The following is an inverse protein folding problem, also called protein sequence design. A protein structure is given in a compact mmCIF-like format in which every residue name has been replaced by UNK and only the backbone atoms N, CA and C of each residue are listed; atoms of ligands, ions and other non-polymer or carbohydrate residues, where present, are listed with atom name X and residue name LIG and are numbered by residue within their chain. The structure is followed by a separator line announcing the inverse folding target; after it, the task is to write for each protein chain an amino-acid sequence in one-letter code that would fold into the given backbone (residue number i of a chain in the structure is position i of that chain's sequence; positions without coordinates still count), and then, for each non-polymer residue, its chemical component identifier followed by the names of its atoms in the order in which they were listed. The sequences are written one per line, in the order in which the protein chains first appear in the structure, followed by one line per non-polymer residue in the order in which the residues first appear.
data_IF_837980292587
#
_entry.id   IF_837980292587
#
_cell.length_a   1.000
_cell.length_b   1.000
_cell.length_c   1.000
_cell.angle_alpha   90.00
_cell.angle_beta   90.00
_cell.angle_gamma   90.00
#
_symmetry.space_group_name_H-M   'P 1'
#
loop_
_entity.id
_entity.type
_entity.pdbx_description
1 polymer ?
#
# COMPACT_ATOMS: atom_id res chain seq x y z
N UNK A 1 10.53 18.79 4.53
CA UNK A 1 9.19 18.08 4.86
C UNK A 1 8.07 17.95 3.56
N UNK A 2 7.96 17.07 3.24
CA UNK A 2 7.10 17.05 1.77
C UNK A 2 5.95 17.29 2.31
N UNK A 3 5.08 17.74 1.36
CA UNK A 3 3.78 18.22 1.55
C UNK A 3 2.64 17.07 1.60
N UNK A 4 3.12 15.98 0.86
CA UNK A 4 1.89 14.74 0.73
C UNK A 4 3.14 13.76 1.38
N UNK A 5 2.58 13.01 3.01
CA UNK A 5 3.85 11.94 3.23
C UNK A 5 2.94 10.84 3.66
N UNK A 6 3.00 9.65 3.03
CA UNK A 6 2.32 8.61 3.30
C UNK A 6 3.39 7.76 3.66
N UNK A 7 2.77 6.96 4.68
CA UNK A 7 3.33 5.76 5.49
C UNK A 7 2.07 4.56 5.51
N UNK A 8 3.00 3.70 4.99
CA UNK A 8 1.88 1.93 5.42
C UNK A 8 2.84 0.85 4.89
N UNK A 9 2.41 -0.21 6.38
CA UNK A 9 2.78 -1.59 6.37
C UNK A 9 2.09 -2.63 6.14
N UNK A 10 2.32 -3.46 5.48
CA UNK A 10 1.46 -4.75 5.16
C UNK A 10 2.56 -5.80 5.49
N UNK A 11 1.70 -6.96 6.08
CA UNK A 11 2.31 -8.17 6.33
C UNK A 11 1.12 -8.86 5.14
N UNK A 12 2.65 -9.29 4.49
CA UNK A 12 2.36 -10.55 3.41
C UNK A 12 3.01 -11.95 3.56
N UNK A 13 2.19 -12.90 3.44
CA UNK A 13 2.80 -14.00 3.55
C UNK A 13 3.56 -15.01 2.43
N UNK A 14 4.64 -14.38 1.97
CA UNK A 14 5.07 -14.75 0.99
C UNK A 14 6.69 -14.28 1.13
N UNK A 15 7.70 -14.87 0.39
CA UNK A 15 9.22 -14.34 0.60
C UNK A 15 9.65 -12.96 -0.17
N UNK A 16 10.44 -12.48 0.59
CA UNK A 16 10.51 -10.78 -0.10
C UNK A 16 10.85 -11.04 -1.50
N UNK A 17 11.67 -12.42 -1.75
CA UNK A 17 12.01 -12.36 -3.36
C UNK A 17 10.34 -12.26 -4.13
N UNK A 18 9.64 -12.97 -3.77
CA UNK A 18 8.41 -13.37 -4.55
C UNK A 18 7.75 -11.78 -4.61
N UNK A 19 7.39 -11.35 -3.11
CA UNK A 19 7.03 -9.89 -3.47
C UNK A 19 7.47 -8.80 -4.29
N UNK A 20 8.71 -9.05 -4.34
CA UNK A 20 9.62 -8.00 -4.97
C UNK A 20 9.12 -8.47 -6.81
N UNK A 21 9.63 -9.46 -6.99
CA UNK A 21 8.88 -9.74 -8.68
C UNK A 21 8.15 -9.34 -8.96
N UNK A 22 6.42 -9.68 -7.69
CA UNK A 22 5.64 -9.65 -8.07
C UNK A 22 5.12 -7.67 -7.95
N UNK A 23 5.74 -7.03 -7.06
CA UNK A 23 6.16 -5.53 -7.69
C UNK A 23 6.70 -5.01 -8.76
N UNK A 24 7.75 -5.59 -8.84
CA UNK A 24 8.44 -5.20 -10.19
C UNK A 24 7.82 -5.47 -11.55
N UNK A 25 6.69 -5.67 -11.44
CA UNK A 25 5.92 -5.93 -12.71
C UNK A 25 5.32 -4.79 -13.40
N UNK A 26 5.84 -4.45 -13.90
CA UNK A 26 5.43 -2.44 -14.71
C UNK A 26 4.50 -2.98 -15.35
N UNK A 27 3.72 -4.19 -15.54
CA UNK A 27 2.89 -4.24 -16.49
C UNK A 27 1.16 -3.86 -15.99
N UNK A 28 1.56 -3.89 -14.32
CA UNK A 28 0.32 -4.05 -13.35
C UNK A 28 0.37 -2.57 -12.74
N UNK A 29 1.65 -1.63 -12.98
CA UNK A 29 1.95 -0.53 -12.15
C UNK A 29 0.25 0.57 -12.88
N UNK A 30 -0.17 0.27 -13.84
CA UNK A 30 -1.19 1.28 -14.39
C UNK A 30 -1.96 1.08 -14.02
N UNK A 31 -2.62 -0.19 -12.91
CA UNK A 31 -3.78 -0.85 -12.45
C UNK A 31 -3.49 0.15 -11.47
N UNK A 32 -2.77 -0.36 -10.59
CA UNK A 32 -2.33 -0.58 -9.59
C UNK A 32 -2.21 1.24 -8.58
N UNK A 33 -1.54 1.91 -9.35
CA UNK A 33 -1.42 3.65 -9.61
C UNK A 33 -2.11 4.51 -10.61
N UNK A 34 -3.51 4.24 -10.74
CA UNK A 34 -3.59 5.05 -12.04
C UNK A 34 -4.01 6.58 -11.98
N UNK A 35 -3.17 7.30 -10.69
CA UNK A 35 -3.26 8.34 -10.30
C UNK A 35 -1.35 9.02 -10.83
N UNK A 36 -0.48 7.76 -10.75
CA UNK A 36 0.84 8.45 -11.03
C UNK A 36 1.65 8.29 -13.01
N UNK A 37 2.38 8.48 -12.88
CA UNK A 37 3.40 8.25 -13.64
C UNK A 37 4.52 7.64 -13.32
N UNK A 38 4.99 6.54 -13.30
CA UNK A 38 6.06 6.03 -12.45
C UNK A 38 7.03 6.06 -13.52
N UNK A 39 8.28 6.45 -13.09
CA UNK A 39 9.52 6.21 -13.60
C UNK A 39 11.00 5.18 -12.73
N UNK A 40 11.14 4.43 -12.44
CA UNK A 40 11.90 3.92 -11.69
C UNK A 40 13.44 4.19 -11.52
N UNK A 41 14.01 4.56 -10.13
CA UNK A 41 14.53 5.29 -9.48
C UNK A 41 15.65 3.95 -9.43
N UNK A 42 15.10 2.93 -8.36
CA UNK A 42 15.99 2.46 -7.94
C UNK A 42 15.29 0.97 -7.40
N UNK A 43 16.14 -0.22 -8.30
CA UNK A 43 15.40 -1.66 -8.22
C UNK A 43 16.61 -2.66 -7.31
N UNK A 44 15.66 -2.81 -6.01
CA UNK A 44 17.07 -3.35 -5.04
C UNK A 44 17.06 -5.04 -5.11
N UNK A 45 16.24 -5.53 -5.77
CA UNK A 45 15.88 -6.77 -6.06
C UNK A 45 14.76 -7.28 -4.60
N UNK A 46 15.44 -8.59 -4.01
CA UNK A 46 14.71 -8.78 -2.84
C UNK A 46 14.57 -8.13 -1.76
N UNK A 47 14.82 -6.67 -1.93
CA UNK A 47 14.53 -5.35 -1.04
C UNK A 47 13.45 -4.72 -1.31
N UNK A 48 13.18 -4.54 -2.42
CA UNK A 48 12.19 -3.53 -2.70
C UNK A 48 12.51 -2.68 -4.36
N UNK A 49 12.11 -1.73 -4.52
CA UNK A 49 12.18 -0.52 -5.24
C UNK A 49 11.41 0.48 -5.20
N UNK A 50 12.12 1.54 -5.72
CA UNK A 50 11.57 3.35 -5.67
C UNK A 50 11.20 3.95 -6.89
N UNK A 51 10.99 4.28 -6.83
CA UNK A 51 10.34 5.15 -8.30
C UNK A 51 9.84 6.56 -7.81
N UNK A 52 10.57 7.69 -9.21
CA UNK A 52 10.28 8.88 -8.99
C UNK A 52 8.47 8.73 -9.77
N UNK A 53 7.77 9.72 -9.15
CA UNK A 53 6.24 9.91 -8.98
C UNK A 53 6.09 11.17 -9.67
N UNK A 54 5.27 10.85 -10.88
CA UNK A 54 4.13 12.48 -11.00
C UNK A 54 2.84 12.65 -11.54
N UNK A 55 1.69 12.90 -10.64
CA UNK A 55 0.44 12.90 -10.65
C UNK A 55 0.30 12.61 -12.58
N UNK A 56 -0.53 11.64 -12.62
CA UNK A 56 -0.68 11.56 -13.52
C UNK A 56 -1.69 12.83 -15.09
N UNK A 57 -2.73 12.80 -14.56
CA UNK A 57 -3.50 14.06 -14.76
C UNK A 57 -3.02 15.61 -15.34
N UNK A 58 -1.81 16.19 -14.15
CA UNK A 58 -1.93 17.40 -14.65
C UNK A 58 -0.12 17.75 -14.51
N UNK A 59 0.45 16.87 -14.09
CA UNK A 59 1.63 16.85 -13.17
C UNK A 59 1.75 17.63 -12.52
N UNK A 60 0.74 17.83 -11.00
CA UNK A 60 0.72 18.85 -10.05
C UNK A 60 1.59 18.60 -9.00
N UNK A 61 1.63 17.34 -8.94
CA UNK A 61 2.03 17.04 -7.73
C UNK A 61 3.64 15.66 -8.27
N UNK A 62 4.62 16.11 -7.72
CA UNK A 62 5.53 15.07 -7.99
C UNK A 62 6.74 14.61 -6.84
N UNK A 63 7.07 13.77 -6.63
CA UNK A 63 8.00 13.12 -5.56
C UNK A 63 8.56 11.82 -5.52
N UNK A 64 8.45 10.83 -5.05
CA UNK A 64 9.20 9.27 -4.75
C UNK A 64 7.82 8.55 -3.99
N UNK A 65 8.14 7.20 -4.88
CA UNK A 65 7.37 6.48 -4.16
C UNK A 65 8.10 5.01 -3.74
N UNK A 66 8.11 4.52 -2.89
CA UNK A 66 9.33 3.42 -2.11
C UNK A 66 8.77 2.43 -1.49
N UNK A 67 8.57 0.89 -2.36
CA UNK A 67 7.91 -0.14 -1.22
C UNK A 67 9.42 -0.91 -1.32
N UNK A 68 9.62 -0.92 0.48
CA UNK A 68 10.43 -1.56 1.04
C UNK A 68 9.89 -2.37 2.00
N UNK A 69 10.90 -4.08 1.58
CA UNK A 69 10.83 -5.24 1.72
C UNK A 69 11.38 -5.91 2.93
N UNK A 70 11.27 -6.05 4.33
CA UNK A 70 11.61 -6.68 5.40
C UNK A 70 10.83 -7.99 5.84
N UNK A 71 12.25 -9.05 5.34
CA UNK A 71 11.72 -10.29 6.15
C UNK A 71 11.27 -10.51 7.44
N UNK A 72 10.17 -11.03 7.56
CA UNK A 72 10.14 -11.19 8.92
C UNK A 72 8.97 -12.25 9.25
N UNK A 73 9.78 -13.30 10.37
CA UNK A 73 9.42 -14.94 9.91
C UNK A 73 9.22 -16.02 8.66
N UNK A 74 8.19 -16.15 8.09
CA UNK A 74 7.75 -16.90 6.85
C UNK A 74 7.47 -15.85 5.98
N UNK A 75 7.16 -14.64 6.53
CA UNK A 75 7.00 -13.45 5.06
C UNK A 75 7.47 -12.37 4.95
N UNK A 76 6.85 -11.61 4.95
CA UNK A 76 7.21 -10.09 5.09
C UNK A 76 6.57 -9.25 5.61
N UNK A 77 7.41 -8.19 5.45
CA UNK A 77 6.38 -6.80 5.79
C UNK A 77 6.69 -5.53 4.66
N UNK A 78 5.78 -5.47 4.00
CA UNK A 78 6.03 -4.33 2.81
C UNK A 78 5.39 -2.95 3.50
N UNK A 79 7.27 -2.25 3.77
CA UNK A 79 7.04 -1.09 3.93
C UNK A 79 6.64 0.01 2.82
N UNK A 80 5.75 1.06 3.05
CA UNK A 80 5.53 1.90 1.64
C UNK A 80 4.99 3.53 2.12
N UNK A 81 6.11 3.45 1.18
CA UNK A 81 6.41 5.27 1.57
C UNK A 81 6.19 6.19 0.25
N UNK A 82 5.17 7.00 0.07
CA UNK A 82 5.16 8.44 -1.14
C UNK A 82 5.03 9.46 -0.49
N UNK A 83 5.76 10.49 -0.94
CA UNK A 83 6.38 11.72 -1.01
C UNK A 83 5.90 12.63 -2.12
N UNK A 84 5.14 13.60 -1.92
CA UNK A 84 4.77 14.52 -3.04
C UNK A 84 4.70 16.03 -2.18
N UNK A 85 5.47 16.38 -3.26
CA UNK A 85 5.05 18.15 -3.54
C UNK A 85 4.66 18.44 -4.89
N UNK A 86 3.98 19.69 -4.27
CA UNK A 86 3.12 20.49 -5.56
C UNK A 86 4.69 20.68 -6.32
N UNK A 87 4.60 20.96 -7.61
CA UNK A 87 5.45 21.30 -8.73
C UNK A 87 5.47 22.69 -8.74
N UNK A 88 4.14 23.21 -8.28
CA UNK A 88 4.21 24.83 -8.79
C UNK A 88 4.61 25.80 -7.36
N UNK A 89 4.22 27.40 -7.56
CA UNK A 89 4.76 28.10 -6.66
C UNK A 89 3.58 27.78 -5.24
N UNK A 90 2.62 27.13 -6.04
CA UNK A 90 1.18 27.39 -4.89
C UNK A 90 1.29 26.21 -4.14
N UNK A 91 0.99 25.85 -2.86
CA UNK A 91 1.12 24.77 -2.41
C UNK A 91 -0.32 24.34 -2.23
N UNK A 92 -0.33 22.79 -1.53
CA UNK A 92 -1.70 22.75 -1.34
C UNK A 92 -2.69 23.44 -0.15
N UNK A 93 -3.63 23.19 -0.29
CA UNK A 93 -4.78 23.77 0.71
C UNK A 93 -4.62 22.49 1.74
N UNK A 94 -5.05 22.47 3.28
CA UNK A 94 -5.23 21.75 4.10
C UNK A 94 -6.03 20.45 3.71
N UNK A 95 -7.64 21.06 3.63
CA UNK A 95 -8.15 20.02 2.94
C UNK A 95 -7.97 19.34 1.52
N UNK A 96 -7.06 19.64 0.84
CA UNK A 96 -7.30 18.82 -0.27
C UNK A 96 -6.00 18.00 -0.15
N UNK A 97 -4.56 18.56 0.95
CA UNK A 97 -3.54 17.69 1.49
C UNK A 97 -4.23 16.50 2.12
N UNK A 98 -5.02 16.53 2.90
CA UNK A 98 -5.89 15.54 3.81
C UNK A 98 -6.65 14.69 2.96
N UNK A 99 -7.15 15.19 1.89
CA UNK A 99 -8.20 14.01 1.26
C UNK A 99 -6.97 13.32 0.33
N UNK A 100 -6.00 14.02 -0.02
CA UNK A 100 -5.07 13.39 -1.05
C UNK A 100 -4.06 12.26 -0.16
N UNK A 101 -4.30 12.48 0.71
CA UNK A 101 -3.26 11.70 2.04
C UNK A 101 -4.54 10.44 2.15
N UNK A 102 -5.74 10.69 2.55
CA UNK A 102 -6.40 9.38 2.79
C UNK A 102 -6.41 8.78 1.38
N UNK A 103 -6.76 9.25 0.53
CA UNK A 103 -7.11 8.37 -0.78
C UNK A 103 -5.52 7.72 -1.21
N UNK A 104 -4.77 8.02 -1.20
CA UNK A 104 -2.87 7.23 -1.73
C UNK A 104 -2.80 6.30 -0.72
N UNK A 105 -3.55 6.48 0.71
CA UNK A 105 -3.26 5.71 1.67
C UNK A 105 -4.32 4.24 1.58
N UNK A 106 -5.00 4.83 1.05
CA UNK A 106 -6.24 3.97 0.99
C UNK A 106 -5.87 2.61 -0.51
N UNK A 107 -5.13 4.00 -1.40
CA UNK A 107 -4.68 3.09 -2.83
C UNK A 107 -3.47 2.41 -2.31
N UNK A 108 -2.41 2.25 -1.83
CA UNK A 108 -1.39 1.88 -1.17
C UNK A 108 -1.77 0.31 -0.27
N UNK A 109 -2.90 0.32 0.71
CA UNK A 109 -3.19 -0.40 1.30
C UNK A 109 -3.54 -1.71 0.28
N UNK A 110 -4.57 -1.28 -0.51
CA UNK A 110 -5.55 -1.90 -1.55
C UNK A 110 -4.35 -2.76 -2.44
N UNK A 111 -3.61 -1.81 -3.10
CA UNK A 111 -2.06 -2.57 -4.21
C UNK A 111 -1.58 -3.90 -3.23
N UNK A 112 -1.27 -3.32 -1.81
CA UNK A 112 -0.70 -4.61 -0.66
C UNK A 112 -1.47 -5.80 -0.47
N UNK A 113 -2.55 -5.26 -0.31
CA UNK A 113 -3.59 -6.59 -0.07
C UNK A 113 -3.65 -7.44 -1.10
N UNK A 114 -4.15 -6.64 -2.66
CA UNK A 114 -4.10 -7.18 -4.28
C UNK A 114 -2.53 -8.69 -4.14
N UNK A 115 -1.53 -7.81 -3.87
CA UNK A 115 0.35 -8.46 -3.49
C UNK A 115 -0.32 -9.65 -2.74
N UNK A 116 -0.71 -9.61 -1.69
CA UNK A 116 -0.65 -10.63 -0.77
C UNK A 116 -2.00 -11.75 -1.31
N UNK A 117 -2.61 -11.27 -1.89
CA UNK A 117 -3.89 -11.91 -1.83
C UNK A 117 -3.06 -13.13 -3.34
N UNK A 118 -2.88 -12.55 -4.25
CA UNK A 118 -2.11 -13.20 -5.47
C UNK A 118 -1.26 -14.28 -4.88
N UNK A 119 0.17 -14.01 -3.82
CA UNK A 119 0.61 -14.82 -3.42
C UNK A 119 0.33 -15.77 -2.82
N UNK A 120 -0.86 -15.30 -2.02
CA UNK A 120 -1.33 -16.60 -1.19
C UNK A 120 -2.80 -16.86 -1.44
N UNK A 121 -3.03 -17.55 -2.36
CA UNK A 121 -4.31 -18.07 -2.99
C UNK A 121 -5.20 -18.20 -1.75
N UNK A 122 -4.93 -19.48 -1.04
CA UNK A 122 -5.30 -19.28 0.34
C UNK A 122 -5.89 -18.88 1.97
N UNK A 123 -5.52 -17.33 1.28
CA UNK A 123 -5.81 -16.45 2.02
C UNK A 123 -7.10 -15.99 2.27
N UNK A 124 -7.61 -15.80 1.41
CA UNK A 124 -9.09 -15.64 1.73
C UNK A 124 -10.24 -16.84 2.14
N UNK A 125 -9.67 -18.02 1.82
CA UNK A 125 -10.15 -19.20 2.40
C UNK A 125 -9.98 -19.44 3.86
N UNK A 126 -8.65 -19.57 4.08
CA UNK A 126 -8.54 -19.13 5.64
C UNK A 126 -8.99 -18.60 6.32
N UNK A 127 -9.36 -16.88 6.01
CA UNK A 127 -10.39 -16.01 6.92
C UNK A 127 -11.80 -16.49 6.97
N UNK A 128 -12.26 -16.98 5.56
CA UNK A 128 -13.92 -17.76 5.69
C UNK A 128 -14.10 -18.62 6.65
N UNK A 129 -12.83 -19.19 7.38
CA UNK A 129 -12.52 -20.44 8.27
C UNK A 129 -12.83 -19.77 9.52
N UNK A 130 -12.61 -18.47 9.77
CA UNK A 130 -12.30 -17.87 11.81
C UNK A 130 -13.57 -17.63 11.78
N UNK A 131 -13.77 -17.75 13.36
CA UNK A 131 -14.42 -17.64 14.12
C UNK A 131 -14.87 -16.29 14.19
N UNK A 132 -16.23 -15.84 13.62
CA UNK A 132 -16.48 -14.99 13.87
C UNK A 132 -17.19 -14.11 15.40
N UNK A 133 -16.29 -13.19 15.49
CA UNK A 133 -16.66 -12.49 16.75
C UNK A 133 -18.02 -12.10 17.31
N UNK A 134 -18.62 -11.46 16.04
CA UNK A 134 -19.40 -10.71 16.90
C UNK A 134 -21.12 -11.65 17.46
N UNK A 135 -20.86 -13.02 16.93
CA UNK A 135 -21.51 -13.84 17.60
C UNK A 135 -21.95 -14.38 18.87
N UNK A 136 -20.96 -14.70 19.71
CA UNK A 136 -21.08 -15.43 21.19
C UNK A 136 -21.20 -14.68 21.96
N UNK A 137 -20.81 -13.56 22.34
CA UNK A 137 -20.61 -12.64 23.27
C UNK A 137 -22.41 -11.91 23.83
N UNK A 138 -22.75 -11.21 22.47
CA UNK A 138 -24.49 -11.33 22.60
C UNK A 138 -25.13 -11.94 23.53
N UNK A 139 -25.26 -13.23 23.28
CA UNK A 139 -26.18 -13.99 24.42
C UNK A 139 -25.78 -14.20 25.83
N UNK A 140 -25.08 -13.74 25.88
CA UNK A 140 -24.26 -13.94 27.12
C UNK A 140 -24.50 -12.87 28.62
N UNK A 141 -24.24 -11.63 27.77
CA UNK A 141 -24.98 -10.28 28.23
C UNK A 141 -25.90 -10.18 28.56
N UNK A 142 -26.95 -11.09 27.50
CA UNK A 142 -28.53 -10.19 28.01
C UNK A 142 -29.03 -11.33 29.44
N UNK A 143 -28.27 -12.10 30.12
CA UNK A 143 -28.62 -12.55 30.77
C UNK A 143 -28.45 -12.24 32.21
N UNK A 144 -27.99 -11.23 32.22
CA UNK A 144 -28.09 -10.42 33.53
C UNK A 144 -29.51 -9.97 33.81
N UNK A 145 -29.78 -10.32 34.90
CA UNK A 145 -31.59 -9.45 35.41
C UNK A 145 -31.53 -8.46 35.58
#
# INVERSE_FOLDING_TARGET
MPELDVVDDTWIDAAPAAVAKTVADGSRWRAWWPDFELTVDEARDAKGMRWFVRSARNGTLAGSMEVWLEPVGTGTVAHYFLRLDATGSARLRRRERDRLIARYRRRAKQVMWAVGDELDPGRLERLAQLPTKAGPPHGARRRIP
#
